data_IF_806559723926
#
_entry.id   IF_806559723926
#
_cell.length_a   1.000
_cell.length_b   1.000
_cell.length_c   1.000
_cell.angle_alpha   90.00
_cell.angle_beta   90.00
_cell.angle_gamma   90.00
#
_symmetry.space_group_name_H-M   'P 1'
#
loop_
_entity.id
_entity.type
_entity.pdbx_description
1 polymer ?
#
# COMPACT_ATOMS: atom_id res chain seq x y z
N UNK A 1 14.30 6.80 1.45
CA UNK A 1 14.13 5.43 1.08
C UNK A 1 13.75 5.03 2.13
N UNK A 2 12.50 3.75 1.49
CA UNK A 2 11.36 3.08 2.45
C UNK A 2 12.08 1.73 1.83
N UNK A 3 11.87 0.94 3.62
CA UNK A 3 12.83 -0.35 3.24
C UNK A 3 11.48 -1.24 4.24
N UNK A 4 11.44 -2.56 3.27
CA UNK A 4 10.86 -3.56 4.22
C UNK A 4 11.33 -3.88 5.43
N UNK A 5 10.85 -3.87 6.53
CA UNK A 5 11.43 -4.27 7.67
C UNK A 5 11.03 -5.34 8.45
N UNK A 6 9.74 -5.75 8.27
CA UNK A 6 9.17 -7.52 8.55
C UNK A 6 7.86 -7.65 8.06
N UNK A 7 7.83 -8.97 7.58
CA UNK A 7 6.68 -9.24 7.26
C UNK A 7 6.38 -10.42 8.28
N UNK A 8 4.89 -10.44 8.14
CA UNK A 8 4.22 -11.48 9.40
C UNK A 8 2.81 -11.72 8.63
N UNK A 9 2.52 -13.01 8.91
CA UNK A 9 1.32 -13.63 7.84
C UNK A 9 0.69 -13.99 9.25
N UNK A 10 -0.75 -13.37 8.90
CA UNK A 10 -2.23 -13.55 9.68
C UNK A 10 -2.42 -14.78 9.33
N UNK A 11 -2.27 -16.23 10.16
CA UNK A 11 -3.62 -17.27 10.02
C UNK A 11 -4.80 -17.25 10.15
N UNK A 12 -5.34 -16.32 9.14
CA UNK A 12 -6.85 -15.87 9.60
C UNK A 12 -7.60 -16.46 8.00
N UNK A 13 -8.87 -16.66 7.94
CA UNK A 13 -9.17 -16.69 6.82
C UNK A 13 -9.36 -16.36 5.73
N UNK A 14 -8.57 -14.79 5.12
CA UNK A 14 -8.46 -13.92 4.65
C UNK A 14 -6.93 -14.15 3.64
N UNK A 15 -5.90 -14.82 5.06
CA UNK A 15 -4.62 -14.98 4.75
C UNK A 15 -4.18 -13.67 4.26
N UNK A 16 -4.24 -13.01 5.71
CA UNK A 16 -3.93 -11.42 5.64
C UNK A 16 -2.18 -11.42 5.88
N UNK A 17 -1.23 -10.53 5.14
CA UNK A 17 -0.09 -10.74 5.06
C UNK A 17 0.28 -8.86 5.38
N UNK A 18 0.69 -8.61 6.53
CA UNK A 18 1.24 -7.41 7.23
C UNK A 18 3.11 -7.25 6.95
N UNK A 19 3.10 -5.91 6.35
CA UNK A 19 4.09 -5.38 5.60
C UNK A 19 4.61 -4.25 6.57
N UNK A 20 5.61 -4.19 7.03
CA UNK A 20 6.61 -3.42 8.10
C UNK A 20 7.63 -2.46 7.24
N UNK A 21 7.28 -1.21 6.87
CA UNK A 21 8.35 -0.52 5.77
C UNK A 21 9.15 0.88 7.02
N UNK A 22 10.50 0.89 7.13
CA UNK A 22 11.08 2.36 7.95
C UNK A 22 11.35 3.11 6.81
N UNK A 23 10.61 4.08 6.80
CA UNK A 23 10.78 5.19 5.78
C UNK A 23 11.59 6.34 6.68
N UNK A 24 12.61 6.93 5.59
CA UNK A 24 13.54 7.96 6.02
C UNK A 24 12.70 9.12 6.30
N UNK A 25 13.39 10.03 7.19
CA UNK A 25 12.55 11.45 7.06
C UNK A 25 12.70 11.87 5.90
N UNK A 26 13.73 12.08 5.07
CA UNK A 26 13.46 12.63 3.62
C UNK A 26 12.43 12.23 2.71
N UNK A 27 11.38 10.77 2.87
CA UNK A 27 10.34 10.72 2.43
C UNK A 27 9.15 11.08 3.02
N UNK A 28 8.73 11.70 4.37
CA UNK A 28 7.80 11.58 5.04
C UNK A 28 8.07 13.18 4.98
N UNK A 29 8.99 14.72 4.97
CA UNK A 29 9.36 15.50 4.78
C UNK A 29 10.02 16.73 3.79
N UNK A 30 10.30 16.12 2.80
CA UNK A 30 11.32 16.56 1.25
C UNK A 30 9.54 16.35 0.48
N UNK A 31 9.52 17.39 -0.01
CA UNK A 31 8.42 17.79 -0.80
C UNK A 31 8.70 17.30 -2.24
N UNK A 32 10.51 17.10 -2.79
CA UNK A 32 10.51 16.33 -3.74
C UNK A 32 11.22 15.56 -3.81
N UNK A 33 10.57 14.58 -2.96
CA UNK A 33 11.31 12.86 -2.94
C UNK A 33 9.65 12.61 -2.75
N UNK A 34 9.42 11.31 -3.97
CA UNK A 34 8.94 10.29 -4.10
C UNK A 34 9.74 9.11 -3.21
N UNK A 35 9.49 8.34 -3.13
CA UNK A 35 9.73 7.07 -2.65
C UNK A 35 9.08 5.93 -2.90
N UNK A 36 9.83 4.77 -3.27
CA UNK A 36 9.06 3.53 -3.89
C UNK A 36 9.88 2.32 -3.24
N UNK A 37 9.20 1.48 -2.48
CA UNK A 37 9.94 0.42 -2.08
C UNK A 37 10.20 -0.29 -3.13
N UNK A 38 11.38 -1.48 -2.47
CA UNK A 38 11.71 -2.90 -3.26
C UNK A 38 10.27 -3.30 -3.49
N UNK A 39 10.02 -4.28 -4.80
CA UNK A 39 9.40 -5.42 -4.72
C UNK A 39 9.64 -6.56 -4.15
N UNK A 40 8.12 -6.07 -2.92
CA UNK A 40 7.60 -7.72 -2.66
C UNK A 40 6.58 -8.66 -3.01
N UNK A 41 6.71 -9.66 -2.83
CA UNK A 41 5.63 -10.92 -3.65
C UNK A 41 4.74 -11.45 -2.44
N UNK A 42 3.50 -11.25 -3.01
CA UNK A 42 2.16 -11.50 -1.88
C UNK A 42 1.38 -12.11 -2.68
N UNK A 43 0.48 -12.96 -2.71
CA UNK A 43 -0.48 -13.77 -3.76
C UNK A 43 -0.06 -13.80 -5.12
N UNK A 44 0.69 -14.33 -5.22
CA UNK A 44 1.62 -14.86 -6.50
C UNK A 44 1.79 -13.29 -7.00
N UNK A 45 1.13 -12.35 -6.42
CA UNK A 45 1.71 -10.79 -7.81
C UNK A 45 2.80 -10.24 -6.89
N UNK A 46 3.77 -9.43 -7.45
CA UNK A 46 4.45 -8.65 -7.37
C UNK A 46 4.10 -7.18 -6.64
N UNK A 47 4.40 -6.71 -5.49
CA UNK A 47 3.70 -4.98 -5.20
C UNK A 47 4.91 -4.70 -4.79
N UNK A 48 4.56 -3.32 -4.80
CA UNK A 48 5.24 -2.26 -4.59
C UNK A 48 4.58 -1.10 -3.40
N UNK A 49 5.33 -0.10 -2.37
CA UNK A 49 4.17 0.95 -1.70
C UNK A 49 5.23 2.40 -2.01
N UNK A 50 4.46 2.90 -2.83
CA UNK A 50 4.73 4.21 -2.98
C UNK A 50 4.52 5.34 -2.00
N UNK A 51 5.56 6.22 -2.05
CA UNK A 51 5.35 7.47 -1.55
C UNK A 51 5.12 8.69 -1.87
N UNK A 52 4.32 9.50 -1.84
CA UNK A 52 4.45 10.72 -2.77
C UNK A 52 3.92 12.18 -1.36
N UNK A 53 4.90 12.79 -1.66
CA UNK A 53 4.59 14.16 -1.04
C UNK A 53 4.03 15.36 -1.86
N UNK A 54 3.15 15.96 -1.64
CA UNK A 54 2.90 16.92 -1.48
C UNK A 54 3.17 18.07 -0.58
N UNK A 55 3.20 19.61 -1.07
CA UNK A 55 2.92 20.39 -0.08
C UNK A 55 2.14 20.40 1.55
N UNK A 56 0.85 19.36 1.44
CA UNK A 56 0.01 19.67 2.27
C UNK A 56 -0.32 18.13 2.89
N UNK A 57 -0.07 17.10 1.97
CA UNK A 57 -0.49 15.67 1.91
C UNK A 57 0.53 14.50 2.04
N UNK A 58 0.81 13.85 2.41
CA UNK A 58 1.40 12.44 2.34
C UNK A 58 0.53 11.52 1.35
N UNK A 59 0.91 11.29 0.33
CA UNK A 59 -0.05 9.91 -0.31
C UNK A 59 0.61 8.78 -0.29
N UNK A 60 0.48 7.75 0.10
CA UNK A 60 1.09 5.91 0.52
C UNK A 60 0.10 5.55 -1.01
N UNK A 61 0.54 4.69 -1.48
CA UNK A 61 0.14 3.84 -2.81
C UNK A 61 0.73 2.54 -2.98
N UNK A 62 -0.40 1.52 -2.90
CA UNK A 62 -0.06 0.10 -3.11
C UNK A 62 -0.18 -0.25 -4.76
N UNK A 63 0.95 -0.48 -5.02
CA UNK A 63 1.07 -1.00 -7.00
C UNK A 63 1.57 -2.12 -7.06
N UNK A 64 0.68 -2.90 -8.23
CA UNK A 64 1.10 -3.96 -8.73
C UNK A 64 2.23 -4.25 -9.78
N UNK A 65 3.05 -4.56 -10.00
CA UNK A 65 4.44 -4.41 -10.36
C UNK A 65 4.17 -5.65 -11.94
N UNK A 66 3.66 -6.42 -11.88
CA UNK A 66 3.09 -7.53 -12.87
C UNK A 66 1.52 -7.96 -12.90
N UNK A 67 1.46 -6.78 -13.70
CA UNK A 67 0.06 -6.55 -14.26
C UNK A 67 0.04 -7.79 -15.38
N UNK A 68 -0.54 -8.87 -15.98
CA UNK A 68 -0.97 -9.09 -17.09
C UNK A 68 -2.42 -8.55 -17.81
N UNK A 69 -1.94 -8.78 -19.17
CA UNK A 69 -2.95 -7.62 -20.18
C UNK A 69 -4.58 -7.82 -19.41
N UNK A 70 -4.72 -8.76 -19.17
CA UNK A 70 -6.08 -9.25 -18.66
C UNK A 70 -6.41 -9.80 -17.04
N UNK A 71 -5.04 -10.12 -16.62
CA UNK A 71 -4.94 -9.91 -14.86
C UNK A 71 -5.78 -9.08 -14.33
N UNK A 72 -6.46 -9.32 -13.17
CA UNK A 72 -6.93 -8.24 -12.67
C UNK A 72 -7.11 -8.65 -11.00
N UNK A 73 -7.19 -7.66 -10.35
CA UNK A 73 -6.78 -7.45 -8.90
C UNK A 73 -7.66 -7.29 -7.72
N UNK A 74 -8.17 -7.71 -6.64
CA UNK A 74 -9.07 -7.12 -6.00
C UNK A 74 -8.21 -7.50 -4.68
N UNK A 75 -7.48 -6.19 -4.10
CA UNK A 75 -7.08 -5.89 -2.61
C UNK A 75 -8.03 -5.35 -1.57
N UNK A 76 -8.43 -5.58 -0.84
CA UNK A 76 -8.24 -5.05 0.79
C UNK A 76 -7.15 -4.82 1.24
N UNK A 77 -6.97 -3.36 1.65
CA UNK A 77 -5.72 -3.08 2.19
C UNK A 77 -5.78 -2.08 3.28
N UNK A 78 -5.21 -1.90 4.20
CA UNK A 78 -4.91 -0.59 5.69
C UNK A 78 -3.22 -0.31 5.51
N UNK A 79 -3.54 0.48 5.25
CA UNK A 79 -2.40 1.81 5.64
C UNK A 79 -2.51 2.16 7.54
N UNK A 80 -1.29 2.06 7.63
CA UNK A 80 -1.26 2.30 9.26
C UNK A 80 -0.15 3.35 9.58
N UNK A 81 0.20 4.34 9.35
CA UNK A 81 1.02 5.23 9.95
C UNK A 81 1.19 4.99 11.68
N UNK A 82 2.67 4.21 12.01
CA UNK A 82 2.58 4.18 13.59
C UNK A 82 3.42 5.25 14.21
N UNK A 83 3.31 5.97 14.67
CA UNK A 83 3.76 6.86 15.98
C UNK A 83 4.65 6.39 16.41
N UNK A 84 5.81 6.42 16.92
CA UNK A 84 6.96 6.53 17.75
C UNK A 84 6.88 6.87 19.05
N UNK A 85 5.62 7.47 19.40
CA UNK A 85 5.79 8.26 20.80
C UNK A 85 4.41 7.21 21.60
N UNK A 86 3.66 7.27 21.10
CA UNK A 86 2.64 6.62 21.33
C UNK A 86 1.57 6.51 20.21
N UNK A 87 0.76 4.63 20.51
CA UNK A 87 0.52 4.13 19.74
C UNK A 87 -0.82 4.30 19.79
N UNK A 88 -1.20 5.08 20.42
CA UNK A 88 -2.78 5.73 20.33
C UNK A 88 -3.27 6.99 19.40
N UNK A 89 -1.96 7.42 18.93
CA UNK A 89 -1.72 8.28 17.65
C UNK A 89 -1.28 7.83 16.28
N UNK A 90 -1.57 6.31 16.37
CA UNK A 90 -1.68 6.17 15.17
C UNK A 90 -2.61 6.21 13.76
N UNK A 91 -2.03 6.63 12.81
CA UNK A 91 -2.98 7.08 12.05
C UNK A 91 -3.45 5.52 10.75
N UNK A 92 -4.67 5.35 10.57
CA UNK A 92 -5.22 4.52 10.16
C UNK A 92 -5.86 4.71 9.04
N UNK A 93 -5.68 4.38 7.57
CA UNK A 93 -6.32 4.39 6.08
C UNK A 93 -6.51 3.05 5.65
N UNK A 94 -8.14 2.84 5.73
CA UNK A 94 -8.46 1.70 5.75
C UNK A 94 -9.02 1.79 3.74
N UNK A 95 -9.00 1.07 2.90
CA UNK A 95 -9.07 1.25 1.39
C UNK A 95 -9.81 -0.37 1.14
N UNK A 96 -11.44 -0.55 1.60
CA UNK A 96 -11.55 -1.28 0.97
C UNK A 96 -12.38 -1.18 -0.62
N UNK A 97 -12.54 -2.33 -1.43
CA UNK A 97 -12.99 -1.81 -2.52
C UNK A 97 -14.12 -2.07 -2.65
N UNK A 98 -14.93 -1.21 -3.11
CA UNK A 98 -16.65 -0.99 -3.26
C UNK A 98 -16.96 -2.45 -3.95
N UNK A 99 -17.80 -3.45 -3.47
CA UNK A 99 -19.13 -3.71 -3.78
C UNK A 99 -19.29 -3.96 -5.02
N UNK A 100 -19.08 -3.30 -5.64
CA UNK A 100 -20.49 -2.77 -6.96
C UNK A 100 -19.11 -2.17 -8.45
N UNK A 101 -18.89 -1.98 -9.40
CA UNK A 101 -18.09 -1.54 -10.31
C UNK A 101 -19.03 -0.70 -10.71
N UNK A 102 -19.26 0.62 -10.26
CA UNK A 102 -19.47 1.54 -10.64
C UNK A 102 -18.44 2.68 -9.82
N UNK A 103 -17.98 3.68 -11.00
CA UNK A 103 -17.87 5.26 -10.65
C UNK A 103 -15.58 5.57 -10.55
N UNK A 104 -15.63 5.74 -11.36
CA UNK A 104 -13.88 6.73 -11.45
C UNK A 104 -14.26 7.48 -10.63
N UNK A 105 -13.02 7.76 -9.68
CA UNK A 105 -12.17 9.00 -9.94
C UNK A 105 -11.11 8.86 -10.35
N UNK A 106 -10.18 9.23 -11.37
CA UNK A 106 -8.86 9.12 -12.41
C UNK A 106 -8.60 7.56 -11.81
N UNK A 107 -8.94 6.55 -12.79
CA UNK A 107 -8.18 5.16 -13.57
C UNK A 107 -7.53 4.54 -12.66
N UNK A 108 -8.82 3.29 -12.11
CA UNK A 108 -7.93 1.87 -11.57
C UNK A 108 -9.22 1.12 -11.90
N UNK A 109 -9.32 0.33 -12.88
CA UNK A 109 -10.30 -0.34 -13.94
C UNK A 109 -9.43 -1.88 -14.28
N UNK A 110 -9.20 -2.59 -12.93
CA UNK A 110 -8.98 -3.92 -13.44
C UNK A 110 -9.63 -4.79 -12.34
N UNK A 111 -10.59 -5.91 -12.73
CA UNK A 111 -11.30 -7.04 -12.41
C UNK A 111 -10.56 -8.24 -11.85
N UNK A 112 -9.87 -8.86 -11.05
CA UNK A 112 -9.88 -10.76 -10.36
C UNK A 112 -8.99 -11.26 -10.90
N UNK A 113 -8.15 -11.81 -9.76
CA UNK A 113 -7.16 -13.10 -9.51
C UNK A 113 -8.24 -13.90 -8.96
N UNK A 114 -9.16 -14.94 -9.28
CA UNK A 114 -9.32 -16.14 -9.64
C UNK A 114 -8.87 -16.74 -11.01
#
# INVERSE_FOLDING_TARGET
MALLYRFSRLNDRSNTGVFTFIVTRSVTRDVHRDATTKDFVFGYHRWAVSFTRTEKILGVYLILRNPSEDTKCYVDYTFTILNREHFSKNEVYPRRMPASPSMNPSMVTINGCS
#
